data_IF_540677144609
#
_entry.id   IF_540677144609
#
_cell.length_a   1.000
_cell.length_b   1.000
_cell.length_c   1.000
_cell.angle_alpha   90.00
_cell.angle_beta   90.00
_cell.angle_gamma   90.00
#
_symmetry.space_group_name_H-M   'P 1'
#
loop_
_entity.id
_entity.type
_entity.pdbx_description
1 polymer ?
#
# COMPACT_ATOMS: atom_id res chain seq x y z
N UNK A 1 5.78 3.10 -1.86
CA UNK A 1 6.41 2.95 0.07
C UNK A 1 5.92 4.60 0.35
N UNK A 2 6.19 4.77 1.68
CA UNK A 2 6.10 6.60 1.65
C UNK A 2 6.98 7.24 1.34
N UNK A 3 8.41 6.79 0.86
CA UNK A 3 9.07 7.69 -0.32
C UNK A 3 8.97 7.23 -1.72
N UNK A 4 8.53 6.26 -1.84
CA UNK A 4 8.30 6.12 -3.43
C UNK A 4 7.73 7.31 -4.52
N UNK A 5 9.01 7.99 -5.19
CA UNK A 5 8.88 8.95 -6.21
C UNK A 5 7.43 8.71 -7.23
N UNK A 6 6.72 7.35 -7.35
CA UNK A 6 5.67 7.49 -7.91
C UNK A 6 4.60 7.97 -7.10
N UNK A 7 4.62 7.27 -6.00
CA UNK A 7 3.18 7.25 -5.23
C UNK A 7 3.27 8.81 -4.19
N UNK A 8 4.56 8.51 -3.39
CA UNK A 8 4.25 9.94 -2.61
C UNK A 8 4.47 10.94 -3.53
N UNK A 9 5.31 11.12 -5.05
CA UNK A 9 5.94 12.18 -5.53
C UNK A 9 4.89 13.10 -6.34
N UNK A 10 3.99 12.14 -7.28
CA UNK A 10 2.67 12.44 -8.25
C UNK A 10 1.43 12.48 -8.08
N UNK A 11 1.36 12.45 -6.12
CA UNK A 11 0.20 13.19 -5.77
C UNK A 11 -1.02 11.97 -5.70
N UNK A 12 -0.54 10.83 -5.52
CA UNK A 12 -1.18 9.48 -5.62
C UNK A 12 -1.50 8.80 -4.09
N UNK A 13 -0.64 9.31 -3.32
CA UNK A 13 -0.72 9.46 -1.88
C UNK A 13 -1.91 10.75 -1.12
N UNK A 14 -1.80 11.58 -1.99
CA UNK A 14 -3.08 12.51 -1.22
C UNK A 14 -4.16 12.25 -2.21
N UNK A 15 -4.55 11.86 -3.19
CA UNK A 15 -5.69 10.66 -3.55
C UNK A 15 -6.17 9.39 -2.75
N UNK A 16 -5.31 8.73 -2.13
CA UNK A 16 -5.34 8.08 -1.41
C UNK A 16 -5.74 8.73 -0.10
N UNK A 17 -5.68 9.45 0.56
CA UNK A 17 -5.80 10.05 1.58
C UNK A 17 -7.33 10.80 1.51
N UNK A 18 -7.36 11.12 0.42
CA UNK A 18 -9.15 11.30 0.14
C UNK A 18 -9.88 10.57 -0.36
N UNK A 19 -9.58 9.58 -0.30
CA UNK A 19 -10.59 8.15 -0.50
C UNK A 19 -10.67 7.98 1.31
N UNK A 20 -9.71 7.62 1.93
CA UNK A 20 -9.97 7.39 3.26
C UNK A 20 -11.00 8.71 3.96
N UNK A 21 -10.75 9.66 3.47
CA UNK A 21 -11.66 10.86 4.37
C UNK A 21 -13.01 10.45 3.85
N UNK A 22 -13.41 10.08 2.55
CA UNK A 22 -14.58 10.02 1.88
C UNK A 22 -15.66 8.56 2.36
N UNK A 23 -14.72 7.77 2.49
CA UNK A 23 -15.47 6.37 2.63
C UNK A 23 -15.45 6.08 4.35
N UNK A 24 -16.66 5.63 4.50
CA UNK A 24 -17.24 5.27 6.04
C UNK A 24 -15.99 4.21 6.70
N UNK A 25 -15.61 3.04 5.60
CA UNK A 25 -14.31 1.85 6.32
C UNK A 25 -13.37 1.85 5.26
N UNK A 26 -12.35 2.86 5.52
CA UNK A 26 -11.27 2.73 4.79
C UNK A 26 -10.04 3.15 5.52
N UNK A 27 -9.19 2.36 5.27
CA UNK A 27 -7.57 2.75 6.13
C UNK A 27 -6.49 2.60 5.03
N UNK A 28 -5.42 3.43 5.30
CA UNK A 28 -4.11 3.88 4.48
C UNK A 28 -3.01 3.21 5.18
N UNK A 29 -2.28 2.27 4.25
CA UNK A 29 -0.62 2.11 5.36
C UNK A 29 0.04 2.50 4.01
N UNK A 30 0.97 3.26 5.03
CA UNK A 30 1.86 3.31 3.92
C UNK A 30 3.19 2.65 4.38
N UNK A 31 4.47 1.87 3.78
CA UNK A 31 4.87 1.07 4.05
C UNK A 31 6.45 1.97 4.00
N UNK A 32 7.55 1.65 4.65
CA UNK A 32 8.76 2.19 4.81
C UNK A 32 9.55 1.84 3.79
N UNK A 33 9.93 2.95 3.06
CA UNK A 33 11.62 2.98 1.85
C UNK A 33 10.89 3.83 0.88
N UNK A 34 11.27 3.66 -0.30
CA UNK A 34 11.39 4.17 -1.48
C UNK A 34 11.07 3.28 -2.98
N UNK A 35 10.87 2.25 -2.90
CA UNK A 35 10.97 0.95 -3.59
C UNK A 35 9.82 0.96 -4.11
N UNK A 36 9.58 1.41 -5.77
CA UNK A 36 8.46 1.25 -6.35
C UNK A 36 8.07 -0.57 -6.69
N UNK A 37 6.56 -1.29 -7.02
CA UNK A 37 6.21 -2.55 -6.90
C UNK A 37 6.73 -3.59 -5.97
N UNK A 38 7.51 -3.20 -4.68
CA UNK A 38 7.65 -4.14 -3.64
C UNK A 38 7.34 -5.01 -3.18
N UNK A 39 5.84 -5.45 -3.82
CA UNK A 39 5.25 -6.53 -3.84
C UNK A 39 5.52 -7.55 -4.57
N UNK A 40 6.30 -7.42 -5.86
CA UNK A 40 6.55 -8.59 -7.26
C UNK A 40 7.63 -8.96 -6.64
N UNK A 41 7.59 -10.25 -6.44
CA UNK A 41 8.81 -11.06 -6.19
C UNK A 41 9.45 -11.33 -7.22
N UNK A 42 9.11 -11.19 -7.98
CA UNK A 42 10.36 -11.58 -9.49
C UNK A 42 10.87 -10.30 -10.46
N UNK A 43 10.97 -8.88 -9.12
CA UNK A 43 11.46 -7.84 -9.42
C UNK A 43 12.92 -7.76 -8.06
N UNK A 44 13.99 -6.58 -8.83
CA UNK A 44 14.82 -6.39 -7.71
C UNK A 44 14.16 -5.31 -6.65
N UNK A 45 13.08 -4.67 -7.23
CA UNK A 45 12.72 -3.84 -5.91
C UNK A 45 11.60 -4.61 -4.70
N UNK A 46 11.69 -6.31 -5.00
CA UNK A 46 10.86 -6.82 -3.88
C UNK A 46 11.28 -6.67 -2.57
N UNK A 47 10.57 -6.31 -1.85
CA UNK A 47 10.70 -6.51 0.09
C UNK A 47 10.19 -7.30 0.68
N UNK A 48 10.59 -8.43 0.89
CA UNK A 48 9.35 -9.46 1.22
C UNK A 48 8.66 -9.20 2.73
N UNK A 49 9.10 -8.53 3.52
CA UNK A 49 8.70 -7.98 4.88
C UNK A 49 7.55 -6.57 4.59
N UNK A 50 7.52 -6.27 3.59
CA UNK A 50 6.40 -5.10 3.12
C UNK A 50 5.45 -6.12 2.52
N UNK A 51 5.87 -6.89 1.42
CA UNK A 51 5.02 -7.36 1.00
C UNK A 51 3.74 -8.55 1.64
N UNK A 52 4.67 -9.08 2.46
CA UNK A 52 3.71 -10.00 3.39
C UNK A 52 2.66 -9.28 4.42
N UNK A 53 3.53 -7.96 4.54
CA UNK A 53 2.53 -7.22 5.81
C UNK A 53 1.41 -6.52 4.69
N UNK A 54 1.48 -6.43 3.41
CA UNK A 54 0.10 -6.56 2.81
C UNK A 54 -0.75 -7.51 2.73
N UNK A 55 -0.29 -8.52 2.43
CA UNK A 55 -0.78 -10.00 2.05
C UNK A 55 -1.38 -10.07 3.37
N UNK A 56 -0.89 -9.95 4.37
CA UNK A 56 -1.80 -10.07 5.71
C UNK A 56 -3.36 -9.52 5.81
N UNK A 57 -3.24 -7.91 5.42
CA UNK A 57 -3.66 -6.94 5.27
C UNK A 57 -5.32 -6.84 4.00
N UNK A 58 -4.69 -7.29 3.55
CA UNK A 58 -5.74 -7.90 2.05
C UNK A 58 -6.46 -9.41 2.36
N UNK A 59 -5.78 -10.26 3.07
CA UNK A 59 -6.41 -11.30 3.36
C UNK A 59 -7.52 -10.79 4.44
N UNK A 60 -7.03 -10.09 5.82
CA UNK A 60 -7.86 -9.86 6.97
C UNK A 60 -9.11 -8.79 6.16
N UNK A 61 -8.57 -8.09 5.30
CA UNK A 61 -9.83 -7.22 4.50
C UNK A 61 -11.22 -8.05 3.98
N UNK A 62 -10.21 -8.80 3.22
CA UNK A 62 -11.66 -9.84 2.32
C UNK A 62 -12.03 -10.82 3.19
N UNK A 63 -11.74 -10.99 4.30
CA UNK A 63 -12.59 -12.21 5.69
C UNK A 63 -13.72 -11.00 6.11
N UNK A 64 -13.19 -9.65 5.59
CA UNK A 64 -14.86 -8.83 6.64
C UNK A 64 -15.79 -8.85 5.50
N UNK A 65 -15.39 -9.25 4.15
CA UNK A 65 -16.94 -9.24 2.95
C UNK A 65 -17.39 -10.44 2.87
N UNK A 66 -18.90 -10.49 2.88
CA UNK A 66 -19.86 -11.47 2.99
C UNK A 66 -20.03 -11.79 1.52
#
# INVERSE_FOLDING_TARGET
MDADPFFAGEGDVDAARAVVRAAADAELFLCPGDRHLFTDSSLPSYDEQSAMRVHHRVLGFLDRVE
#
